data_IF_330537243737
#
_entry.id   IF_330537243737
#
_cell.length_a   1.000
_cell.length_b   1.000
_cell.length_c   1.000
_cell.angle_alpha   90.00
_cell.angle_beta   90.00
_cell.angle_gamma   90.00
#
_symmetry.space_group_name_H-M   'P 1'
#
loop_
_entity.id
_entity.type
_entity.pdbx_description
1 polymer ?
#
# COMPACT_ATOMS: atom_id res chain seq x y z
N UNK A 1 3.42 -8.32 8.03
CA UNK A 1 2.20 -8.70 7.77
C UNK A 1 0.40 -8.18 7.30
N UNK A 2 0.43 -8.69 5.94
CA UNK A 2 -0.59 -8.47 4.89
C UNK A 2 -1.28 -9.62 4.73
N UNK A 3 -1.15 -10.96 5.66
CA UNK A 3 -1.57 -12.14 5.41
C UNK A 3 -3.33 -11.88 5.53
N UNK A 4 -3.99 -11.42 6.92
CA UNK A 4 -5.30 -11.14 6.47
C UNK A 4 -5.94 -10.83 5.48
N UNK A 5 -5.27 -9.82 4.22
CA UNK A 5 -6.21 -9.32 3.14
C UNK A 5 -5.90 -9.88 1.66
N UNK A 6 -4.96 -11.55 1.99
CA UNK A 6 -4.93 -11.98 0.74
C UNK A 6 -6.52 -12.85 0.38
N UNK A 7 -7.07 -12.72 1.72
CA UNK A 7 -8.26 -13.66 1.39
C UNK A 7 -9.40 -13.48 0.15
N UNK A 8 -9.67 -14.28 -0.56
CA UNK A 8 -10.48 -13.87 -1.57
C UNK A 8 -9.70 -13.09 -2.98
N UNK A 9 -8.33 -12.79 -2.92
CA UNK A 9 -7.52 -11.80 -3.62
C UNK A 9 -7.79 -12.58 -5.34
N UNK A 10 -7.57 -13.96 -4.90
CA UNK A 10 -7.31 -14.66 -6.21
C UNK A 10 -8.72 -14.65 -7.13
N UNK A 11 -9.54 -15.10 -6.35
CA UNK A 11 -11.39 -15.20 -7.43
C UNK A 11 -11.32 -13.39 -7.68
N UNK A 12 -10.85 -12.52 -6.83
CA UNK A 12 -11.22 -11.20 -7.38
C UNK A 12 -10.48 -10.64 -8.50
N UNK A 13 -9.22 -11.15 -8.70
CA UNK A 13 -8.68 -10.90 -9.58
C UNK A 13 -9.07 -11.16 -10.91
N UNK A 14 -8.99 -12.93 -10.93
CA UNK A 14 -9.62 -13.66 -12.09
C UNK A 14 -11.65 -13.33 -12.02
N UNK A 15 -12.08 -12.62 -11.54
CA UNK A 15 -13.28 -12.29 -11.78
C UNK A 15 -13.79 -10.66 -12.62
N UNK A 16 -12.51 -9.91 -12.40
CA UNK A 16 -11.85 -8.57 -13.03
C UNK A 16 -11.12 -8.63 -14.18
N UNK A 17 -11.32 -9.63 -14.53
CA UNK A 17 -10.34 -10.52 -15.68
C UNK A 17 -9.00 -10.29 -16.01
N UNK A 18 -8.37 -10.67 -14.66
CA UNK A 18 -6.87 -10.74 -14.72
C UNK A 18 -6.81 -12.49 -15.42
N UNK A 19 -5.69 -12.88 -15.79
CA UNK A 19 -5.21 -14.11 -16.53
C UNK A 19 -4.68 -14.58 -15.70
N UNK A 20 -3.20 -14.21 -14.86
CA UNK A 20 -2.44 -14.58 -13.79
C UNK A 20 -2.41 -13.42 -12.45
N UNK A 21 -2.25 -14.83 -11.50
CA UNK A 21 -2.45 -13.30 -10.06
C UNK A 21 -0.83 -14.31 -9.51
N UNK A 22 0.10 -13.11 -8.83
CA UNK A 22 0.69 -13.32 -8.06
C UNK A 22 1.04 -13.01 -6.90
N UNK A 23 1.19 -13.74 -5.81
CA UNK A 23 1.12 -13.26 -4.09
C UNK A 23 2.29 -13.93 -3.60
N UNK A 24 3.49 -13.03 -3.55
CA UNK A 24 4.45 -13.07 -3.34
C UNK A 24 5.12 -12.47 -1.91
N UNK A 25 5.60 -13.54 -0.88
CA UNK A 25 5.92 -12.61 0.37
C UNK A 25 7.95 -12.04 0.09
N UNK A 26 7.45 -11.36 0.34
CA UNK A 26 8.97 -10.15 0.24
C UNK A 26 9.63 -9.67 2.06
N UNK A 27 8.65 -10.92 2.92
CA UNK A 27 8.84 -10.22 4.43
C UNK A 27 10.68 -10.22 4.71
N UNK A 28 11.26 -11.33 4.44
CA UNK A 28 12.71 -11.27 4.61
C UNK A 28 13.72 -10.31 3.61
N UNK A 29 13.34 -10.22 2.09
CA UNK A 29 14.01 -9.01 1.73
C UNK A 29 13.63 -8.14 2.19
N UNK A 30 13.16 -7.26 2.31
CA UNK A 30 12.07 -6.23 2.82
C UNK A 30 12.72 -5.80 4.34
N UNK A 31 12.72 -6.58 5.38
CA UNK A 31 13.65 -6.45 6.74
C UNK A 31 15.13 -6.36 6.25
N UNK A 32 15.95 -7.45 5.67
CA UNK A 32 17.11 -7.15 5.68
C UNK A 32 17.74 -6.39 4.87
N UNK A 33 17.25 -6.05 3.96
CA UNK A 33 17.78 -5.02 2.65
C UNK A 33 17.38 -3.51 2.79
N UNK A 34 16.44 -3.23 3.96
CA UNK A 34 15.61 -2.11 3.43
C UNK A 34 15.31 -1.56 4.97
N UNK A 35 14.40 -2.47 5.82
CA UNK A 35 14.19 -2.24 6.89
C UNK A 35 15.42 -1.68 7.97
N UNK A 36 16.22 -2.74 8.37
CA UNK A 36 17.42 -2.67 9.15
C UNK A 36 18.39 -1.87 8.80
N UNK A 37 18.97 -1.86 7.23
CA UNK A 37 20.11 -0.74 6.96
C UNK A 37 19.20 0.42 7.18
N UNK A 38 18.00 0.86 7.40
CA UNK A 38 17.19 2.42 7.53
C UNK A 38 17.46 2.26 8.94
N UNK A 39 16.92 1.75 9.78
CA UNK A 39 17.14 1.54 11.14
C UNK A 39 18.60 2.27 11.90
N UNK A 40 19.61 1.54 11.36
CA UNK A 40 21.01 1.31 11.17
C UNK A 40 22.01 2.35 10.99
N UNK A 41 21.17 3.53 9.84
CA UNK A 41 21.55 4.35 9.27
C UNK A 41 20.71 5.79 10.31
N UNK A 42 19.86 5.36 10.89
CA UNK A 42 18.55 6.12 11.71
C UNK A 42 17.66 7.49 11.20
N UNK A 43 17.41 6.49 9.55
CA UNK A 43 16.84 7.21 8.42
C UNK A 43 15.34 7.49 9.50
N UNK A 44 15.22 9.23 8.79
CA UNK A 44 14.58 9.81 9.66
C UNK A 44 13.69 11.00 8.66
N UNK A 45 12.64 11.41 8.23
CA UNK A 45 12.19 12.54 8.20
C UNK A 45 11.58 13.28 9.14
N UNK A 46 12.16 14.28 9.41
CA UNK A 46 11.42 14.85 10.34
C UNK A 46 11.43 14.06 11.80
N UNK A 47 9.94 13.78 12.15
CA UNK A 47 9.30 12.02 13.05
C UNK A 47 8.90 11.33 12.53
N UNK A 48 9.21 11.37 10.63
CA UNK A 48 8.63 10.35 9.85
C UNK A 48 9.68 8.84 9.87
N UNK A 49 9.15 7.69 9.98
CA UNK A 49 10.08 6.49 10.16
C UNK A 49 10.51 6.31 8.74
N UNK A 50 10.16 6.67 7.44
CA UNK A 50 9.82 6.40 6.28
C UNK A 50 9.18 5.18 6.01
N UNK A 51 8.41 4.63 6.56
CA UNK A 51 7.75 3.37 6.21
C UNK A 51 7.24 3.08 4.66
N UNK A 52 6.12 3.93 4.48
CA UNK A 52 5.84 4.12 3.34
C UNK A 52 6.94 4.34 2.23
N UNK A 53 7.97 5.07 2.60
CA UNK A 53 8.75 5.57 1.53
C UNK A 53 10.10 4.34 0.71
N UNK A 54 9.86 3.77 1.59
CA UNK A 54 11.43 2.50 1.76
C UNK A 54 10.25 0.84 1.34
N UNK A 55 9.31 0.88 1.45
CA UNK A 55 8.41 -0.48 1.31
C UNK A 55 7.86 0.13 -0.51
N UNK A 56 8.09 0.88 -1.09
CA UNK A 56 7.28 0.97 -2.37
C UNK A 56 8.48 0.47 -3.35
N UNK A 57 9.94 1.02 -3.14
CA UNK A 57 10.93 0.22 -4.18
C UNK A 57 11.27 -0.94 -4.23
N UNK A 58 11.08 -1.85 -2.90
CA UNK A 58 10.88 -3.60 -3.15
C UNK A 58 9.75 -4.40 -3.66
N UNK A 59 8.73 -3.22 -3.71
CA UNK A 59 7.38 -3.98 -4.27
C UNK A 59 7.53 -3.76 -6.18
N UNK A 60 8.23 -2.55 -6.44
CA UNK A 60 8.04 -2.09 -7.54
C UNK A 60 9.41 -2.93 -8.36
N UNK A 61 10.57 -3.93 -7.72
CA UNK A 61 11.37 -4.59 -7.54
C UNK A 61 10.68 -6.09 -8.34
N UNK A 62 9.93 -6.50 -7.37
CA UNK A 62 9.20 -7.53 -7.86
C UNK A 62 8.54 -7.34 -8.90
N UNK A 63 7.69 -6.25 -9.20
CA UNK A 63 6.67 -5.94 -10.16
C UNK A 63 7.37 -6.09 -11.47
N UNK A 64 8.72 -5.43 -11.46
CA UNK A 64 9.66 -5.62 -12.42
C UNK A 64 9.85 -6.98 -12.81
N UNK A 65 10.43 -7.88 -11.89
CA UNK A 65 10.93 -9.11 -12.13
C UNK A 65 10.22 -10.07 -12.26
N UNK A 66 8.97 -9.85 -12.20
CA UNK A 66 7.49 -10.63 -12.42
C UNK A 66 7.14 -10.20 -14.35
N UNK A 67 7.27 -9.03 -14.53
CA UNK A 67 6.95 -8.32 -15.94
C UNK A 67 8.43 -8.92 -16.53
N UNK A 68 9.07 -8.43 -16.36
CA UNK A 68 10.22 -9.66 -17.16
C UNK A 68 10.55 -11.20 -17.63
N UNK A 69 9.63 -11.45 -16.38
CA UNK A 69 9.34 -12.79 -16.27
C UNK A 69 8.72 -13.37 -17.62
N UNK A 70 7.56 -12.74 -17.04
CA UNK A 70 6.41 -13.11 -18.17
C UNK A 70 6.03 -12.16 -19.91
N UNK A 71 7.64 -11.32 -19.93
CA UNK A 71 7.46 -10.59 -21.36
C UNK A 71 6.38 -9.67 -21.17
N UNK A 72 5.89 -9.06 -20.63
CA UNK A 72 4.82 -7.87 -20.17
C UNK A 72 5.58 -6.79 -20.97
N UNK A 73 5.17 -5.97 -22.14
CA UNK A 73 5.37 -4.83 -22.60
C UNK A 73 5.17 -3.43 -21.92
N UNK A 74 4.25 -4.02 -20.54
CA UNK A 74 4.00 -2.62 -19.62
C UNK A 74 3.61 -2.96 -18.28
N UNK A 75 3.67 -2.19 -17.11
CA UNK A 75 3.56 -2.07 -15.99
C UNK A 75 2.33 -1.41 -15.27
N UNK A 76 1.07 -1.33 -15.10
CA UNK A 76 0.33 -0.74 -15.25
C UNK A 76 0.09 -0.74 -13.43
N UNK A 77 0.03 0.31 -12.68
CA UNK A 77 -0.36 0.81 -10.96
C UNK A 77 -1.42 2.11 -11.26
N UNK A 78 -2.10 1.81 -10.04
CA UNK A 78 -3.61 2.30 -9.45
C UNK A 78 -3.23 3.72 -8.48
N UNK A 79 -1.74 3.99 -8.23
CA UNK A 79 -1.36 4.92 -7.33
C UNK A 79 -2.02 7.08 -7.91
N UNK A 80 -2.73 7.35 -6.96
CA UNK A 80 -3.56 8.64 -7.68
C UNK A 80 -2.43 9.55 -7.91
N UNK A 81 -2.71 10.51 -9.28
CA UNK A 81 -1.64 11.78 -9.64
C UNK A 81 -1.55 12.60 -8.89
N UNK A 82 -1.62 12.89 -7.32
CA UNK A 82 -1.41 13.69 -6.67
C UNK A 82 -0.48 13.35 -5.23
N UNK A 83 -0.22 11.69 -4.89
CA UNK A 83 0.71 11.28 -3.90
C UNK A 83 2.24 10.71 -4.37
N UNK A 84 2.80 10.85 -3.53
CA UNK A 84 3.86 10.40 -3.72
C UNK A 84 4.68 9.18 -3.96
N UNK A 85 3.43 8.32 -4.05
CA UNK A 85 3.71 6.76 -4.28
C UNK A 85 4.31 6.20 -6.10
N UNK A 86 3.26 7.65 -6.40
CA UNK A 86 3.85 7.29 -8.29
C UNK A 86 4.81 7.46 -8.27
N UNK A 87 5.20 8.18 -7.74
CA UNK A 87 7.07 8.52 -8.06
C UNK A 87 7.81 7.41 -7.44
N UNK A 88 7.70 7.24 -6.49
CA UNK A 88 8.04 5.64 -6.15
C UNK A 88 8.29 4.72 -6.77
N UNK A 89 7.09 4.38 -7.06
CA UNK A 89 6.76 3.06 -7.94
C UNK A 89 7.36 3.38 -9.01
N UNK A 90 7.68 4.43 -9.90
CA UNK A 90 7.89 4.96 -11.34
C UNK A 90 9.47 4.94 -11.57
N UNK A 91 10.12 5.85 -10.76
CA UNK A 91 11.60 5.91 -10.50
C UNK A 91 12.02 4.54 -9.79
N UNK A 92 11.61 3.69 -9.90
CA UNK A 92 12.22 1.89 -8.72
C UNK A 92 12.00 1.29 -10.32
N UNK A 93 10.90 1.32 -11.51
CA UNK A 93 10.27 0.45 -12.10
C UNK A 93 11.46 1.03 -13.60
N UNK A 94 11.70 2.32 -13.74
CA UNK A 94 12.65 2.94 -14.28
C UNK A 94 13.97 2.70 -14.26
N UNK A 95 14.62 2.60 -12.76
CA UNK A 95 15.73 2.26 -12.79
C UNK A 95 16.31 0.70 -12.75
N UNK A 96 15.37 0.33 -12.59
CA UNK A 96 15.34 -1.43 -13.37
C UNK A 96 14.90 -2.28 -14.71
N UNK A 97 14.04 -1.05 -14.98
CA UNK A 97 13.54 -1.53 -16.53
C UNK A 97 13.40 -0.21 -17.18
N UNK A 98 14.18 0.08 -18.22
CA UNK A 98 14.25 1.71 -18.41
C UNK A 98 13.40 1.62 -19.84
N UNK A 99 13.21 0.79 -20.35
CA UNK A 99 12.32 0.80 -21.84
C UNK A 99 10.92 0.41 -21.45
N UNK A 100 10.80 -0.05 -20.16
CA UNK A 100 9.11 -0.84 -19.85
C UNK A 100 8.03 0.24 -19.73
N UNK A 101 7.32 -0.26 -20.57
CA UNK A 101 6.12 1.54 -20.66
C UNK A 101 5.22 1.32 -19.03
N UNK A 102 5.25 2.59 -18.83
CA UNK A 102 4.30 2.96 -17.39
C UNK A 102 2.91 3.20 -17.96
N UNK A 103 2.00 2.26 -17.18
CA UNK A 103 0.18 2.82 -17.44
C UNK A 103 -0.05 3.27 -16.31
N UNK A 104 -0.48 4.80 -15.86
CA UNK A 104 -0.72 5.58 -14.97
C UNK A 104 -2.40 5.78 -15.40
N UNK A 105 -3.84 5.50 -15.22
CA UNK A 105 -5.02 5.60 -15.58
C UNK A 105 -4.72 7.11 -15.18
N UNK A 106 -4.94 7.38 -13.71
CA UNK A 106 -5.56 8.35 -12.62
C UNK A 106 -4.62 9.56 -13.67
N UNK A 107 -3.71 9.46 -14.35
CA UNK A 107 -3.27 11.08 -14.86
C UNK A 107 -3.93 10.64 -16.14
N UNK A 108 -4.64 9.89 -16.80
CA UNK A 108 -5.63 9.87 -18.37
C UNK A 108 -7.06 9.68 -17.98
N UNK A 109 -7.33 9.22 -17.22
CA UNK A 109 -8.80 9.22 -16.83
C UNK A 109 -9.53 10.53 -15.90
N UNK A 110 -10.57 10.92 -16.54
CA UNK A 110 -11.34 12.16 -15.99
C UNK A 110 -11.89 12.01 -14.88
N UNK A 111 -11.88 10.60 -14.22
CA UNK A 111 -11.88 10.57 -12.92
C UNK A 111 -11.37 11.28 -11.62
N UNK A 112 -11.36 12.37 -11.04
CA UNK A 112 -10.71 13.11 -9.72
C UNK A 112 -11.00 12.67 -8.43
N UNK A 113 -11.88 12.19 -8.24
CA UNK A 113 -12.22 11.60 -7.23
C UNK A 113 -12.82 10.08 -6.53
N UNK A 114 -12.48 9.85 -5.07
CA UNK A 114 -12.59 8.59 -4.89
C UNK A 114 -13.92 8.16 -4.85
N UNK A 115 -15.19 9.12 -4.87
CA UNK A 115 -17.17 8.89 -5.07
C UNK A 115 -16.89 8.89 -6.84
N UNK A 116 -15.83 9.67 -7.48
CA UNK A 116 -16.04 9.15 -8.81
C UNK A 116 -16.00 8.16 -9.32
N UNK A 117 -14.79 7.52 -8.55
CA UNK A 117 -14.17 5.95 -8.19
C UNK A 117 -14.98 4.79 -8.07
N UNK A 118 -15.60 5.19 -7.57
CA UNK A 118 -17.07 4.38 -6.78
C UNK A 118 -17.86 4.25 -7.66
N UNK A 119 -18.57 5.09 -7.96
CA UNK A 119 -19.42 5.03 -9.19
C UNK A 119 -19.23 4.58 -10.80
N UNK A 120 -17.96 5.19 -10.64
CA UNK A 120 -17.40 3.83 -11.63
C UNK A 120 -17.20 2.34 -11.54
N UNK A 121 -16.78 2.04 -10.31
CA UNK A 121 -16.42 0.81 -10.42
C UNK A 121 -18.43 0.04 -10.01
N UNK A 122 -19.23 0.73 -9.62
CA UNK A 122 -20.51 0.47 -9.31
C UNK A 122 -21.24 0.16 -11.04
N UNK A 123 -20.95 0.79 -12.09
CA UNK A 123 -21.56 1.39 -13.00
C UNK A 123 -20.64 -0.15 -13.72
N UNK A 124 -19.55 -0.48 -13.86
CA UNK A 124 -18.94 -1.45 -14.18
C UNK A 124 -18.96 -2.89 -13.44
N UNK A 125 -19.79 -3.14 -12.76
CA UNK A 125 -20.31 -4.00 -11.99
C UNK A 125 -18.80 -4.40 -10.89
N UNK A 126 -17.83 -3.76 -10.72
CA UNK A 126 -16.53 -4.06 -10.06
C UNK A 126 -17.13 -4.39 -8.75
N UNK A 127 -16.31 -5.72 -8.09
CA UNK A 127 -17.08 -5.80 -7.00
C UNK A 127 -15.99 -5.09 -5.50
N UNK A 128 -16.75 -4.36 -4.77
CA UNK A 128 -15.83 -3.06 -3.89
C UNK A 128 -16.12 -3.76 -2.66
N UNK A 129 -15.58 -4.26 -1.58
CA UNK A 129 -15.59 -4.36 -0.01
C UNK A 129 -16.12 -2.50 0.76
N UNK A 130 -16.40 -1.83 0.18
CA UNK A 130 -15.75 -0.12 0.45
C UNK A 130 -17.18 -0.03 1.41
N UNK A 131 -17.38 0.61 2.44
CA UNK A 131 -17.64 1.49 3.06
C UNK A 131 -17.82 2.70 3.01
N UNK A 132 -18.54 3.90 2.28
CA UNK A 132 -18.12 5.25 2.01
C UNK A 132 -17.82 5.93 3.61
N UNK A 133 -18.70 5.79 4.58
CA UNK A 133 -18.45 6.01 6.20
C UNK A 133 -17.39 5.70 6.43
N UNK A 134 -16.94 4.53 6.20
CA UNK A 134 -15.04 3.83 7.28
C UNK A 134 -14.20 3.70 6.44
N UNK A 135 -14.77 4.33 5.50
CA UNK A 135 -12.81 4.27 4.53
C UNK A 135 -11.50 5.06 4.09
N UNK A 136 -11.36 5.03 5.52
CA UNK A 136 -9.86 5.21 5.40
C UNK A 136 -8.81 4.59 4.67
N UNK A 137 -7.92 6.10 3.94
CA UNK A 137 -6.84 5.01 3.33
C UNK A 137 -5.89 4.51 4.65
N UNK A 138 -5.22 3.35 4.02
CA UNK A 138 -4.06 3.18 4.71
C UNK A 138 -3.06 2.29 4.50
N UNK A 139 -2.16 2.38 5.03
CA UNK A 139 -0.78 1.82 4.27
C UNK A 139 -0.17 0.93 5.60
N UNK A 140 -0.14 -0.06 5.28
CA UNK A 140 -0.03 -1.42 6.29
C UNK A 140 1.52 -1.92 5.89
N UNK A 141 2.46 -2.13 6.84
CA UNK A 141 3.02 -3.29 6.28
C UNK A 141 4.32 -3.72 7.63
N UNK A 142 5.09 -4.68 7.91
CA UNK A 142 5.82 -4.72 8.77
C UNK A 142 6.33 -4.37 10.09
N UNK A 143 6.62 -2.86 9.15
CA UNK A 143 7.30 -1.57 9.79
C UNK A 143 6.65 -0.43 10.57
N UNK A 144 5.32 -0.66 9.71
CA UNK A 144 4.52 0.85 10.02
C UNK A 144 2.99 0.66 10.14
N UNK A 145 2.39 1.57 10.58
CA UNK A 145 0.57 1.46 9.87
C UNK A 145 0.37 3.10 10.07
N UNK A 146 -0.03 3.24 8.91
CA UNK A 146 -0.83 4.75 8.49
C UNK A 146 -2.09 5.06 8.36
N UNK A 147 -3.03 5.63 8.67
CA UNK A 147 -4.04 6.23 8.20
C UNK A 147 -4.28 7.49 7.74
N UNK A 148 -5.02 7.62 6.91
CA UNK A 148 -5.32 9.28 6.13
C UNK A 148 -7.18 9.23 5.62
N UNK A 149 -7.31 10.52 5.15
CA UNK A 149 -8.34 10.57 4.56
C UNK A 149 -10.34 10.43 5.71
N UNK A 150 -11.21 10.57 4.98
CA UNK A 150 -12.01 11.13 5.94
C UNK A 150 -11.79 12.53 6.82
N UNK A 151 -12.83 12.15 7.83
CA UNK A 151 -12.14 13.56 8.88
C UNK A 151 -11.08 13.71 9.36
N UNK A 152 -10.08 12.75 9.20
CA UNK A 152 -8.27 13.18 9.32
C UNK A 152 -7.67 14.16 8.71
N UNK A 153 -8.53 14.49 7.58
CA UNK A 153 -8.16 15.52 6.30
C UNK A 153 -8.36 16.91 7.33
N UNK A 154 -9.28 17.06 8.36
CA UNK A 154 -9.49 18.37 8.72
C UNK A 154 -8.35 18.01 10.12
N UNK A 155 -7.21 19.37 10.28
CA UNK A 155 -6.21 19.15 11.13
C UNK A 155 -7.06 19.59 12.71
N UNK A 156 -7.94 20.41 12.59
CA UNK A 156 -8.48 20.10 14.07
C UNK A 156 -8.95 19.12 14.32
N UNK A 157 -9.45 17.92 13.63
CA UNK A 157 -9.76 16.80 14.02
C UNK A 157 -8.42 16.08 14.96
N UNK A 158 -8.64 15.17 15.75
CA UNK A 158 -7.97 14.37 17.26
C UNK A 158 -7.96 13.27 16.22
N UNK A 159 -6.61 12.14 16.15
CA UNK A 159 -6.73 10.98 15.56
C UNK A 159 -7.15 9.99 16.24
N UNK A 160 -7.76 8.95 16.05
CA UNK A 160 -8.57 8.03 16.83
C UNK A 160 -8.23 7.43 17.40
N UNK A 161 -6.88 6.94 17.80
CA UNK A 161 -6.02 5.99 18.32
C UNK A 161 -6.61 5.05 19.40
N UNK A 162 -7.96 5.19 20.20
CA UNK A 162 -8.71 4.56 20.94
C UNK A 162 -10.15 3.69 20.27
N UNK A 163 -10.47 4.41 18.78
CA UNK A 163 -11.16 3.67 18.34
C UNK A 163 -10.97 2.06 17.97
N UNK A 164 -11.75 1.65 18.70
CA UNK A 164 -11.86 0.34 18.23
C UNK A 164 -11.77 -0.38 17.12
N UNK A 165 -10.92 -1.43 16.45
CA UNK A 165 -10.23 -1.57 15.36
C UNK A 165 -9.67 -0.21 14.31
N UNK A 166 -9.62 0.64 14.96
CA UNK A 166 -8.47 1.44 13.99
C UNK A 166 -7.62 1.14 14.05
N UNK A 167 -6.70 0.27 14.86
CA UNK A 167 -5.16 -0.13 15.11
C UNK A 167 -5.41 -1.69 14.60
N UNK A 168 -4.77 -1.65 13.46
CA UNK A 168 -4.70 -3.09 13.28
C UNK A 168 -3.44 -4.10 13.26
N UNK A 169 -2.35 -3.25 13.42
CA UNK A 169 -1.34 -3.74 13.97
C UNK A 169 -0.86 -3.77 15.03
N UNK A 170 -1.53 -2.95 16.00
CA UNK A 170 -1.19 -2.86 17.40
C UNK A 170 -2.50 -2.92 18.40
N UNK A 171 -1.80 -2.51 20.17
CA UNK A 171 -3.15 -1.82 21.09
C UNK A 171 -2.56 -0.73 21.08
N UNK A 172 -3.72 -0.21 21.68
CA UNK A 172 -3.14 1.55 22.21
C UNK A 172 -2.19 1.04 23.51
N UNK A 173 -1.38 2.13 23.97
CA UNK A 173 -1.01 2.01 24.95
C UNK A 173 -1.86 1.50 26.86
N UNK A 174 -2.81 1.88 26.28
CA UNK A 174 -3.97 1.23 27.37
C UNK A 174 -4.73 -0.02 27.30
N UNK A 175 -4.73 -0.35 26.16
CA UNK A 175 -4.78 -1.75 26.23
C UNK A 175 -3.90 -2.92 26.59
N UNK A 176 -2.12 -2.37 25.77
CA UNK A 176 -1.34 -3.26 25.98
C UNK A 176 -1.22 -3.86 27.61
N UNK A 177 -0.34 -4.93 27.54
CA UNK A 177 -0.48 -5.65 28.72
C UNK A 177 0.58 -4.91 29.57
N UNK A 178 0.25 -5.03 31.22
CA UNK A 178 1.01 -4.31 31.84
C UNK A 178 2.21 -5.34 32.81
N UNK A 179 2.17 -6.34 31.91
CA UNK A 179 3.46 -7.28 32.26
C UNK A 179 4.62 -7.30 30.58
N UNK A 180 5.77 -7.25 30.98
CA UNK A 180 6.71 -7.13 30.82
C UNK A 180 6.57 -8.75 29.13
N UNK A 181 6.80 -8.53 27.81
CA UNK A 181 7.50 -9.56 26.74
C UNK A 181 8.63 -9.34 26.27
N UNK A 182 9.21 -11.04 26.42
CA UNK A 182 10.56 -10.66 26.16
C UNK A 182 10.37 -11.92 24.87
N UNK A 183 11.00 -11.22 24.15
CA UNK A 183 11.56 -12.02 22.91
C UNK A 183 13.39 -12.20 22.62
N UNK A 184 12.82 -13.48 21.98
CA UNK A 184 14.37 -13.73 21.95
C UNK A 184 15.00 -14.13 20.23
#
# INVERSE_FOLDING_TARGET
GQADELEGLEEKALKTGASKIYIEDITEEFLTDYVFPCVQAGALYENYMLGTAFARPPIAKKIVEIALSEGADAICHGCTGKGNDQVRFEMAIKALAPDMTIIAPWREWSIKSREEEIDYAEAHNIPLKINRETNYSKDKNIWHLSHEGLDLEDPANEPHYNKAGFLEMGVSPELAPDMPTYVT
#
